data_IF_521068796106
#
_entry.id   IF_521068796106
#
_cell.length_a   1.000
_cell.length_b   1.000
_cell.length_c   1.000
_cell.angle_alpha   90.00
_cell.angle_beta   90.00
_cell.angle_gamma   90.00
#
_symmetry.space_group_name_H-M   'P 1'
#
loop_
_entity.id
_entity.type
_entity.pdbx_description
1 polymer ?
#
# COMPACT_ATOMS: atom_id res chain seq x y z
N UNK A 1 -10.03 9.13 -1.11
CA UNK A 1 -10.87 8.15 -1.40
C UNK A 1 -12.43 8.71 -2.61
N UNK A 2 -12.34 8.47 -3.71
CA UNK A 2 -13.50 9.24 -4.67
C UNK A 2 -14.28 7.73 -4.03
N UNK A 3 -15.18 8.04 -3.12
CA UNK A 3 -16.70 7.24 -3.09
C UNK A 3 -17.17 6.77 -4.67
N UNK A 4 -17.65 7.40 -5.32
CA UNK A 4 -17.93 6.86 -6.50
C UNK A 4 -16.99 5.69 -7.11
N UNK A 5 -15.61 5.95 -6.95
CA UNK A 5 -14.92 5.01 -7.57
C UNK A 5 -14.83 3.74 -7.11
N UNK A 6 -15.00 3.72 -5.67
CA UNK A 6 -15.53 2.56 -4.72
C UNK A 6 -16.78 1.80 -5.14
N UNK A 7 -17.56 2.39 -5.25
CA UNK A 7 -18.87 1.74 -5.21
C UNK A 7 -19.02 1.58 -7.10
N UNK A 8 -18.63 1.81 -7.96
CA UNK A 8 -18.31 1.85 -9.60
C UNK A 8 -17.27 1.06 -9.61
N UNK A 9 -16.62 0.31 -9.11
CA UNK A 9 -15.57 -0.57 -9.10
C UNK A 9 -16.06 -2.25 -9.18
N UNK A 10 -15.61 -2.73 -10.30
CA UNK A 10 -16.06 -3.83 -10.61
C UNK A 10 -14.71 -5.11 -11.02
N UNK A 11 -14.03 -5.80 -10.39
CA UNK A 11 -13.05 -6.45 -10.36
C UNK A 11 -13.27 -7.50 -12.24
N UNK A 12 -11.99 -7.79 -12.57
CA UNK A 12 -12.10 -8.43 -14.02
C UNK A 12 -12.54 -10.10 -14.20
N UNK A 13 -13.56 -10.27 -14.73
CA UNK A 13 -14.10 -11.89 -14.97
C UNK A 13 -13.34 -12.41 -14.65
N UNK A 14 -13.32 -13.93 -14.55
CA UNK A 14 -12.63 -14.89 -14.97
C UNK A 14 -12.54 -14.90 -16.70
N UNK A 15 -11.84 -15.85 -17.37
CA UNK A 15 -12.10 -16.09 -18.39
C UNK A 15 -12.35 -17.60 -18.73
N UNK A 16 -13.37 -18.25 -19.53
CA UNK A 16 -13.38 -19.72 -19.38
C UNK A 16 -12.60 -20.97 -20.04
N UNK A 17 -11.90 -19.56 -20.96
CA UNK A 17 -10.56 -20.36 -21.21
C UNK A 17 -9.44 -19.59 -21.32
N UNK A 18 -8.55 -19.28 -20.06
CA UNK A 18 -7.54 -18.17 -19.94
C UNK A 18 -6.42 -18.46 -20.90
N UNK A 19 -5.96 -17.77 -20.83
CA UNK A 19 -4.48 -17.72 -21.69
C UNK A 19 -3.23 -17.86 -20.83
N UNK A 20 -3.55 -17.56 -19.45
CA UNK A 20 -2.28 -17.69 -18.72
C UNK A 20 -2.39 -18.89 -17.58
N UNK A 21 -1.94 -19.52 -16.96
CA UNK A 21 -2.68 -20.71 -15.98
C UNK A 21 -1.35 -20.18 -14.84
N UNK A 22 -1.65 -20.65 -13.71
CA UNK A 22 -0.41 -20.55 -12.34
C UNK A 22 1.04 -20.80 -12.60
N UNK A 23 1.28 -22.56 -13.87
CA UNK A 23 2.57 -22.83 -14.09
C UNK A 23 2.96 -21.77 -15.21
N UNK A 24 2.34 -20.25 -15.85
CA UNK A 24 3.57 -19.28 -16.29
C UNK A 24 3.74 -18.60 -15.66
N UNK A 25 3.84 -18.96 -14.04
CA UNK A 25 4.03 -17.49 -13.14
C UNK A 25 5.67 -17.76 -11.97
N UNK A 26 6.50 -17.22 -12.25
CA UNK A 26 7.31 -17.16 -11.05
C UNK A 26 7.05 -16.02 -10.35
N UNK A 27 6.94 -16.64 -8.91
CA UNK A 27 7.19 -15.89 -7.83
C UNK A 27 8.57 -15.21 -7.61
N UNK A 28 8.68 -13.79 -7.20
CA UNK A 28 9.86 -13.44 -6.90
C UNK A 28 9.67 -12.86 -5.24
N UNK A 29 10.65 -13.24 -3.83
CA UNK A 29 10.04 -12.98 -2.70
C UNK A 29 11.88 -12.02 -2.31
N UNK A 30 11.98 -11.30 -1.99
CA UNK A 30 13.12 -10.46 -1.80
C UNK A 30 13.14 -10.47 0.06
N UNK A 31 13.98 -11.26 0.46
CA UNK A 31 14.20 -10.63 2.03
C UNK A 31 15.40 -10.77 2.47
N UNK A 32 15.41 -10.60 4.09
CA UNK A 32 16.28 -10.32 4.79
C UNK A 32 16.57 -11.70 5.94
N UNK A 33 15.58 -12.24 6.20
CA UNK A 33 15.37 -12.83 7.03
C UNK A 33 14.47 -14.22 6.96
N UNK A 34 14.76 -15.38 6.87
CA UNK A 34 14.10 -16.71 6.39
C UNK A 34 13.96 -17.50 7.04
N UNK A 35 14.12 -17.00 8.64
CA UNK A 35 13.43 -18.04 9.63
C UNK A 35 12.06 -17.92 10.11
N UNK A 36 11.92 -16.61 10.25
CA UNK A 36 10.28 -16.46 10.90
C UNK A 36 9.40 -17.32 10.75
N UNK A 37 8.47 -17.72 11.47
CA UNK A 37 6.98 -18.34 10.63
C UNK A 37 6.70 -17.47 10.16
N UNK A 38 6.27 -16.07 9.93
CA UNK A 38 5.78 -15.14 8.80
C UNK A 38 6.24 -15.22 8.01
N UNK A 39 7.17 -15.49 7.42
CA UNK A 39 7.90 -15.77 6.25
C UNK A 39 7.90 -16.76 5.95
N UNK A 40 7.85 -18.22 6.86
CA UNK A 40 7.42 -19.67 6.51
C UNK A 40 6.05 -19.82 6.02
N UNK A 41 5.28 -19.24 6.52
CA UNK A 41 3.86 -18.86 6.22
C UNK A 41 3.53 -18.54 4.96
N UNK A 42 4.40 -16.95 4.16
CA UNK A 42 4.12 -16.98 2.96
C UNK A 42 4.54 -17.74 1.78
N UNK A 43 5.81 -18.54 2.54
CA UNK A 43 6.11 -19.91 1.42
C UNK A 43 5.43 -20.76 0.99
N UNK A 44 4.56 -21.09 2.58
CA UNK A 44 3.64 -22.09 2.21
C UNK A 44 2.02 -21.81 1.20
N UNK A 45 2.02 -20.45 1.61
CA UNK A 45 0.97 -19.77 0.92
C UNK A 45 1.19 -19.60 -0.77
N UNK A 46 2.04 -19.37 -1.03
CA UNK A 46 2.67 -20.01 -2.18
C UNK A 46 2.49 -20.91 -3.13
N UNK A 47 3.07 -21.69 -2.12
CA UNK A 47 3.29 -23.40 -2.77
C UNK A 47 2.00 -24.15 -2.70
N UNK A 48 1.26 -23.76 -2.02
CA UNK A 48 -0.07 -24.11 -2.01
C UNK A 48 -0.95 -24.21 -3.39
N UNK A 49 -0.29 -22.94 -4.45
CA UNK A 49 -0.62 -22.76 -5.50
C UNK A 49 0.65 -23.54 -6.89
N UNK A 50 0.22 -23.86 -7.54
CA UNK A 50 0.93 -24.79 -8.89
C UNK A 50 1.56 -23.57 -9.84
N UNK A 51 2.41 -22.53 -8.93
CA UNK A 51 3.00 -21.71 -9.83
C UNK A 51 4.53 -22.51 -10.00
N UNK A 52 5.32 -22.50 -11.20
CA UNK A 52 6.31 -23.07 -12.20
C UNK A 52 7.08 -23.04 -11.07
N UNK A 53 7.89 -21.71 -10.45
CA UNK A 53 9.23 -21.27 -9.86
C UNK A 53 8.45 -20.63 -8.59
N UNK A 54 9.81 -20.71 -7.71
CA UNK A 54 9.60 -19.86 -6.46
C UNK A 54 10.91 -19.04 -6.02
N UNK A 55 11.22 -17.98 -6.53
CA UNK A 55 12.63 -17.48 -6.20
C UNK A 55 12.60 -16.68 -5.11
N UNK A 56 13.44 -17.01 -4.35
CA UNK A 56 13.56 -16.39 -2.85
C UNK A 56 15.10 -15.65 -3.16
N UNK A 57 15.36 -14.61 -2.89
CA UNK A 57 16.44 -13.69 -3.30
C UNK A 57 17.09 -13.08 -1.68
N UNK A 58 17.26 -13.89 -0.98
CA UNK A 58 17.80 -13.33 0.15
C UNK A 58 19.22 -12.59 0.34
N UNK A 59 19.10 -12.06 1.05
CA UNK A 59 20.66 -10.87 1.63
C UNK A 59 21.03 -11.15 2.77
N UNK A 60 22.48 -10.90 3.50
CA UNK A 60 23.32 -10.49 4.80
C UNK A 60 23.69 -11.87 5.53
N UNK A 61 24.56 -11.71 6.44
CA UNK A 61 25.06 -12.35 6.71
C UNK A 61 23.74 -13.45 7.75
N UNK A 62 23.13 -13.11 8.27
CA UNK A 62 21.70 -14.09 9.05
C UNK A 62 21.47 -14.72 7.91
N UNK A 63 20.93 -14.61 7.13
CA UNK A 63 20.35 -15.29 6.11
C UNK A 63 21.10 -16.12 5.32
N UNK A 64 22.66 -15.86 5.27
CA UNK A 64 23.62 -17.13 4.89
C UNK A 64 23.74 -18.34 5.94
N UNK A 65 23.96 -17.94 6.88
CA UNK A 65 24.13 -19.23 8.13
C UNK A 65 22.26 -19.92 8.46
N UNK A 66 21.26 -19.33 8.11
CA UNK A 66 20.06 -19.95 8.33
C UNK A 66 19.92 -20.47 7.22
N UNK A 67 20.56 -20.96 5.41
CA UNK A 67 20.23 -21.23 4.57
C UNK A 67 19.89 -22.76 4.66
N UNK A 68 20.86 -23.48 5.45
CA UNK A 68 20.72 -25.06 5.46
C UNK A 68 19.40 -25.60 6.30
N UNK A 69 19.06 -24.68 7.19
CA UNK A 69 17.74 -24.88 7.95
C UNK A 69 16.93 -24.33 7.03
N UNK A 70 16.83 -23.29 6.64
CA UNK A 70 15.30 -23.28 5.70
C UNK A 70 15.60 -24.15 4.47
N UNK A 71 16.49 -24.68 3.94
CA UNK A 71 16.60 -25.92 2.86
C UNK A 71 16.10 -27.29 3.64
N UNK A 72 16.52 -27.70 4.52
CA UNK A 72 15.55 -28.57 5.74
C UNK A 72 14.50 -28.45 5.76
N UNK A 73 13.34 -27.58 6.00
CA UNK A 73 12.21 -27.41 6.15
C UNK A 73 11.62 -27.14 4.94
N UNK A 74 11.93 -26.63 3.74
CA UNK A 74 11.34 -26.23 2.35
C UNK A 74 12.26 -27.12 1.33
N UNK A 75 11.87 -28.64 1.21
CA UNK A 75 12.20 -29.01 0.33
C UNK A 75 11.67 -29.45 -1.43
N UNK A 76 10.76 -28.12 -1.60
CA UNK A 76 10.30 -27.97 -2.75
C UNK A 76 10.75 -27.99 -4.10
N UNK A 77 11.04 -28.64 -5.02
CA UNK A 77 11.78 -28.67 -6.15
C UNK A 77 11.24 -26.96 -6.53
N UNK A 78 10.04 -26.43 -7.03
CA UNK A 78 10.03 -25.11 -7.31
C UNK A 78 11.09 -23.92 -6.70
N UNK A 79 11.77 -24.01 -5.23
CA UNK A 79 11.91 -23.29 -4.91
C UNK A 79 13.84 -22.86 -5.18
N UNK A 80 14.01 -21.76 -5.84
CA UNK A 80 15.06 -21.80 -6.18
C UNK A 80 15.67 -20.67 -5.09
N UNK A 81 16.58 -20.84 -3.81
CA UNK A 81 17.06 -19.50 -2.93
C UNK A 81 18.13 -19.38 -3.55
N UNK A 82 17.88 -17.93 -3.74
CA UNK A 82 19.63 -17.18 -3.91
C UNK A 82 20.03 -16.56 -2.57
N UNK A 83 21.71 -15.93 -2.66
CA UNK A 83 22.05 -15.07 -1.70
C UNK A 83 22.84 -13.91 -2.09
N UNK A 84 22.98 -13.06 -1.48
CA UNK A 84 23.50 -11.86 -1.97
C UNK A 84 24.60 -11.31 -0.43
N UNK A 85 25.44 -11.34 -0.23
CA UNK A 85 25.93 -10.22 0.76
C UNK A 85 25.69 -9.41 1.32
N UNK A 86 25.24 -8.23 0.54
CA UNK A 86 25.11 -6.90 0.91
C UNK A 86 23.27 -6.96 0.16
N UNK A 87 22.47 -6.50 1.63
CA UNK A 87 21.10 -6.34 1.74
C UNK A 87 20.72 -4.91 0.71
N UNK A 88 20.18 -5.21 -0.46
CA UNK A 88 19.24 -4.29 -1.47
C UNK A 88 18.12 -5.22 -1.54
N UNK A 89 16.76 -4.95 -1.84
CA UNK A 89 16.03 -4.82 -2.55
C UNK A 89 15.67 -4.98 -3.78
N UNK A 90 16.42 -3.91 -4.48
CA UNK A 90 16.54 -3.74 -5.74
C UNK A 90 17.49 -4.56 -6.62
N UNK A 91 18.78 -5.08 -6.14
CA UNK A 91 19.34 -5.39 -6.15
C UNK A 91 19.03 -6.94 -6.01
N UNK A 92 18.64 -7.40 -4.95
CA UNK A 92 17.97 -8.95 -4.43
C UNK A 92 16.93 -9.24 -5.75
N UNK A 93 16.05 -8.66 -6.14
CA UNK A 93 15.24 -8.53 -6.57
C UNK A 93 15.85 -8.63 -8.14
N UNK A 94 16.81 -8.14 -8.96
CA UNK A 94 17.24 -7.77 -10.44
C UNK A 94 18.17 -9.06 -10.80
N UNK A 95 18.88 -9.72 -9.34
CA UNK A 95 19.57 -11.19 -9.27
C UNK A 95 18.77 -12.25 -9.43
N UNK A 96 17.27 -12.08 -8.42
CA UNK A 96 16.42 -12.81 -9.26
C UNK A 96 15.58 -12.86 -10.84
N UNK A 97 15.88 -11.66 -11.27
CA UNK A 97 15.37 -12.07 -12.90
C UNK A 97 16.35 -12.74 -13.92
N UNK A 98 17.07 -13.26 -13.34
CA UNK A 98 18.21 -14.04 -14.43
C UNK A 98 17.68 -15.53 -14.06
N UNK A 99 16.78 -15.81 -13.26
CA UNK A 99 15.64 -17.22 -12.90
C UNK A 99 14.52 -16.90 -13.44
N UNK A 100 14.46 -15.92 -14.15
CA UNK A 100 12.45 -16.22 -14.82
C UNK A 100 12.51 -15.77 -15.99
N UNK A 101 12.07 -17.40 -16.36
CA UNK A 101 12.08 -17.68 -17.57
C UNK A 101 10.85 -18.11 -17.72
N UNK A 102 9.52 -17.72 -17.12
CA UNK A 102 8.27 -18.03 -17.44
C UNK A 102 7.26 -16.48 -18.35
N UNK A 103 6.46 -16.52 -18.88
CA UNK A 103 5.73 -15.33 -19.63
C UNK A 103 5.44 -14.28 -17.92
N UNK A 104 5.16 -14.56 -17.01
CA UNK A 104 4.50 -13.93 -16.09
C UNK A 104 5.02 -13.94 -14.95
N UNK A 105 5.48 -12.62 -14.25
CA UNK A 105 6.01 -12.40 -13.22
C UNK A 105 5.40 -12.01 -11.93
N UNK A 106 5.34 -12.54 -10.45
CA UNK A 106 4.93 -11.52 -9.18
C UNK A 106 6.16 -11.25 -8.51
N UNK A 107 6.34 -9.86 -8.36
CA UNK A 107 7.22 -9.16 -7.07
C UNK A 107 6.13 -9.50 -5.56
N UNK A 108 6.91 -10.10 -4.97
CA UNK A 108 5.86 -10.35 -3.44
C UNK A 108 6.91 -10.15 -2.49
N UNK A 109 6.23 -9.74 -1.49
CA UNK A 109 6.81 -9.12 -0.24
C UNK A 109 6.38 -10.45 0.57
N UNK A 110 7.58 -10.49 1.70
CA UNK A 110 7.96 -11.74 2.94
C UNK A 110 6.77 -11.81 3.84
N UNK A 111 5.79 -10.52 4.34
CA UNK A 111 5.12 -10.54 4.76
C UNK A 111 3.73 -10.63 4.59
N UNK A 112 3.74 -11.16 3.00
CA UNK A 112 2.18 -11.39 2.56
C UNK A 112 1.59 -12.26 2.07
N UNK A 113 0.15 -12.92 2.64
CA UNK A 113 -0.10 -14.22 2.25
C UNK A 113 -1.72 -14.24 1.32
N UNK A 114 -1.35 -15.21 0.50
CA UNK A 114 -1.92 -15.39 -0.63
C UNK A 114 -3.41 -16.31 0.30
N UNK A 115 -4.78 -16.35 -0.49
CA UNK A 115 -5.74 -17.03 -0.12
C UNK A 115 -5.62 -18.07 -0.95
N UNK A 116 -5.79 -19.25 0.45
CA UNK A 116 -5.86 -20.64 -0.06
C UNK A 116 -6.87 -21.07 -0.64
N UNK A 117 -7.38 -20.34 -1.95
CA UNK A 117 -8.06 -20.13 -3.11
C UNK A 117 -7.89 -20.90 -4.20
N UNK A 118 -8.19 -22.45 -4.92
CA UNK A 118 -7.63 -22.30 -6.29
C UNK A 118 -7.84 -21.24 -7.52
N UNK A 119 -9.31 -20.49 -7.02
CA UNK A 119 -9.35 -19.14 -7.78
C UNK A 119 -8.91 -17.86 -7.54
N UNK A 120 -7.87 -17.81 -6.58
CA UNK A 120 -6.67 -16.92 -6.40
C UNK A 120 -6.29 -16.29 -7.42
N UNK A 121 -5.44 -17.32 -7.83
CA UNK A 121 -4.56 -17.05 -9.40
C UNK A 121 -5.29 -17.02 -10.76
N UNK A 122 -5.97 -17.54 -10.71
CA UNK A 122 -7.25 -17.38 -12.28
C UNK A 122 -7.82 -15.65 -12.39
N UNK A 123 -8.41 -15.42 -10.64
CA UNK A 123 -8.27 -13.75 -10.74
C UNK A 123 -7.35 -13.01 -10.95
N UNK A 124 -6.49 -13.15 -10.44
CA UNK A 124 -5.39 -12.59 -10.36
C UNK A 124 -4.24 -12.34 -12.19
N UNK A 125 -4.47 -13.53 -12.67
CA UNK A 125 -4.60 -13.41 -14.31
C UNK A 125 -5.47 -13.01 -15.13
N UNK A 126 -6.63 -12.76 -14.59
CA UNK A 126 -8.03 -12.25 -15.83
C UNK A 126 -7.39 -11.39 -16.80
N UNK A 127 -6.89 -9.84 -15.83
CA UNK A 127 -6.25 -9.52 -16.45
C UNK A 127 -5.68 -9.02 -17.94
N UNK A 128 -4.70 -10.02 -17.74
CA UNK A 128 -3.80 -10.30 -18.71
C UNK A 128 -4.19 -10.72 -20.25
N UNK A 129 -5.52 -11.12 -20.13
CA UNK A 129 -6.42 -11.67 -21.26
C UNK A 129 -6.29 -10.16 -22.27
N UNK A 130 -6.45 -9.36 -21.41
CA UNK A 130 -6.40 -7.86 -22.38
C UNK A 130 -4.57 -7.65 -22.97
N UNK A 131 -3.91 -7.76 -23.87
CA UNK A 131 -3.21 -7.74 -24.96
C UNK A 131 -2.11 -6.33 -24.38
N UNK A 132 -3.01 -5.00 -23.82
CA UNK A 132 -2.57 -4.02 -23.51
C UNK A 132 -1.94 -4.05 -21.71
N UNK A 133 -2.65 -4.96 -21.15
CA UNK A 133 -1.98 -5.27 -19.96
C UNK A 133 -0.80 -5.98 -19.66
N UNK A 134 -0.33 -4.44 -18.46
CA UNK A 134 1.27 -4.68 -18.59
C UNK A 134 1.72 -5.29 -17.05
N UNK A 135 0.61 -4.94 -16.16
CA UNK A 135 0.68 -4.97 -14.50
C UNK A 135 -0.97 -5.51 -14.12
N UNK A 136 -0.76 -6.00 -13.04
CA UNK A 136 -1.71 -6.10 -12.36
C UNK A 136 -1.38 -5.86 -10.80
N UNK A 137 -2.43 -4.92 -10.16
CA UNK A 137 -2.20 -5.36 -8.60
C UNK A 137 -3.35 -5.78 -8.22
N UNK A 138 -2.73 -6.36 -6.68
CA UNK A 138 -4.14 -6.79 -6.11
C UNK A 138 -4.39 -6.15 -5.26
N UNK A 139 -5.70 -6.33 -4.59
CA UNK A 139 -6.10 -6.05 -3.04
C UNK A 139 -5.37 -5.88 -2.04
N UNK A 140 -4.57 -5.62 -0.79
CA UNK A 140 -4.30 -5.89 0.48
C UNK A 140 -4.65 -5.48 1.62
N UNK A 141 -5.09 -6.63 2.48
CA UNK A 141 -5.96 -6.76 3.68
C UNK A 141 -5.10 -6.59 4.69
N UNK A 142 -5.02 -6.10 5.60
CA UNK A 142 -4.22 -6.08 6.94
C UNK A 142 -5.23 -7.17 7.79
N UNK A 143 -4.54 -8.01 8.59
CA UNK A 143 -4.97 -8.46 9.30
C UNK A 143 -5.39 -7.96 10.92
N UNK A 144 -6.84 -8.35 11.17
CA UNK A 144 -6.73 -7.40 12.70
C UNK A 144 -6.95 -8.91 13.51
N UNK A 145 -5.89 -8.42 14.60
CA UNK A 145 -5.54 -9.20 15.95
C UNK A 145 -6.28 -9.31 17.04
N UNK A 146 -7.75 -8.77 16.67
CA UNK A 146 -8.83 -8.92 17.94
C UNK A 146 -8.52 -8.38 18.86
N UNK A 147 -7.36 -7.37 19.46
CA UNK A 147 -7.26 -7.04 20.59
C UNK A 147 -8.18 -6.36 21.39
N UNK A 148 -8.33 -6.86 22.63
CA UNK A 148 -9.11 -5.65 23.73
C UNK A 148 -8.58 -4.23 23.86
N UNK A 149 -9.81 -3.80 23.79
CA UNK A 149 -9.64 -2.08 23.80
C UNK A 149 -7.71 -1.47 24.56
N UNK A 150 -7.17 -1.24 23.72
CA UNK A 150 -5.72 -1.18 24.06
C UNK A 150 -5.04 -0.25 23.38
N UNK A 151 -3.65 -0.03 24.17
CA UNK A 151 -3.01 0.92 22.80
C UNK A 151 -2.27 -0.21 22.05
N UNK A 152 -2.23 -1.44 22.08
CA UNK A 152 -2.04 -2.84 20.96
C UNK A 152 -2.91 -2.67 19.67
N UNK A 153 -4.18 -2.48 20.37
CA UNK A 153 -5.35 -2.51 19.54
C UNK A 153 -5.45 -1.36 18.63
N UNK A 154 -5.17 -0.42 19.71
CA UNK A 154 -4.97 1.53 18.68
C UNK A 154 -4.07 1.11 17.91
N UNK A 155 -2.74 0.73 18.35
CA UNK A 155 -2.00 0.88 17.06
C UNK A 155 -2.24 -0.16 15.68
N UNK A 156 -2.95 -1.64 16.02
CA UNK A 156 -3.56 -2.11 15.15
C UNK A 156 -4.19 -1.60 14.05
N UNK A 157 -5.08 -1.04 15.04
CA UNK A 157 -6.07 -0.26 14.07
C UNK A 157 -5.41 1.41 13.28
N UNK A 158 -4.64 1.93 13.41
CA UNK A 158 -3.82 2.97 13.14
C UNK A 158 -3.27 2.14 11.72
N UNK A 159 -2.77 1.16 12.08
CA UNK A 159 -2.04 0.39 11.11
C UNK A 159 -2.85 -0.11 9.59
N UNK A 160 -4.07 -0.29 10.37
CA UNK A 160 -5.20 -0.77 8.88
C UNK A 160 -5.21 0.05 8.37
N UNK A 161 -5.92 1.16 9.21
CA UNK A 161 -6.22 2.17 8.31
C UNK A 161 -5.10 2.93 7.31
N UNK A 162 -3.79 3.05 7.88
CA UNK A 162 -2.38 3.59 7.04
C UNK A 162 -2.24 2.50 5.67
N UNK A 163 -3.18 1.21 5.43
CA UNK A 163 -2.66 -0.18 4.76
C UNK A 163 -3.64 0.55 4.18
N UNK A 164 -5.24 0.68 4.22
CA UNK A 164 -6.22 0.86 3.66
C UNK A 164 -5.89 2.08 2.43
N UNK A 165 -5.36 3.52 2.85
CA UNK A 165 -4.55 4.86 2.64
C UNK A 165 -3.30 4.19 1.16
N UNK A 166 -2.71 3.27 1.92
CA UNK A 166 -1.43 2.60 0.71
C UNK A 166 -2.78 1.93 -0.39
N UNK A 167 -3.96 1.02 -0.05
CA UNK A 167 -4.81 0.66 -0.91
C UNK A 167 -5.58 1.80 -1.61
N UNK A 168 -5.31 3.06 -1.96
CA UNK A 168 -6.54 4.24 -2.02
C UNK A 168 -6.01 3.84 -3.65
N UNK A 169 -7.31 3.37 -4.18
CA UNK A 169 -7.67 3.49 -5.85
C UNK A 169 -7.99 5.17 -6.13
N UNK A 170 -7.69 5.16 -7.75
CA UNK A 170 -7.77 6.23 -8.26
C UNK A 170 -8.24 6.34 -9.48
N UNK A 171 -8.96 7.32 -10.57
CA UNK A 171 -9.79 7.23 -12.07
C UNK A 171 -10.57 6.25 -11.20
N UNK A 172 -11.35 6.26 -10.84
CA UNK A 172 -12.48 4.81 -10.63
C UNK A 172 -12.01 3.83 -10.99
N UNK A 173 -11.20 3.59 -10.03
CA UNK A 173 -10.80 2.18 -9.12
C UNK A 173 -9.21 1.36 -10.58
N UNK A 174 -9.43 2.35 -11.59
CA UNK A 174 -8.43 2.04 -12.75
C UNK A 174 -6.69 2.40 -12.60
N UNK A 175 -6.86 2.65 -10.91
CA UNK A 175 -5.44 3.09 -10.99
C UNK A 175 -4.88 3.33 -9.40
N UNK A 176 -4.19 2.46 -8.85
CA UNK A 176 -4.03 1.62 -7.68
C UNK A 176 -3.43 0.33 -7.30
N UNK A 177 -2.87 -0.60 -6.59
CA UNK A 177 -2.67 0.54 -5.01
C UNK A 177 -1.49 1.26 -5.19
N UNK A 178 -1.22 2.61 -4.63
CA UNK A 178 -0.15 3.44 -4.48
C UNK A 178 0.93 2.86 -3.35
N UNK A 179 1.80 1.63 -3.85
CA UNK A 179 2.49 1.41 -2.80
C UNK A 179 4.32 2.26 -3.01
N UNK A 180 5.26 2.03 -2.02
CA UNK A 180 6.07 3.01 -1.83
C UNK A 180 7.41 1.63 -2.22
N UNK A 181 8.23 2.51 -2.84
CA UNK A 181 9.45 2.32 -3.71
C UNK A 181 9.52 1.84 -5.04
N UNK A 182 10.01 0.54 -5.17
CA UNK A 182 10.09 -0.05 -7.00
C UNK A 182 8.99 -0.36 -7.68
N UNK A 183 7.74 -0.68 -6.76
CA UNK A 183 6.04 -0.27 -7.22
C UNK A 183 5.74 1.10 -8.38
N UNK A 184 6.20 1.97 -7.63
CA UNK A 184 6.10 3.52 -8.56
C UNK A 184 6.95 3.51 -9.46
N UNK A 185 8.30 2.88 -9.46
CA UNK A 185 9.13 3.46 -10.86
C UNK A 185 8.68 1.78 -11.75
N UNK A 186 8.09 0.58 -11.59
CA UNK A 186 7.87 0.01 -12.23
C UNK A 186 6.19 0.56 -12.79
N UNK A 187 5.29 1.42 -12.44
CA UNK A 187 4.25 1.97 -12.44
C UNK A 187 4.47 2.89 -13.45
N UNK A 188 5.22 3.96 -13.61
CA UNK A 188 5.75 5.05 -14.17
C UNK A 188 6.22 4.60 -15.64
N UNK A 189 7.37 3.35 -15.70
CA UNK A 189 8.26 3.28 -16.78
C UNK A 189 6.42 2.27 -17.74
N UNK A 190 5.95 2.02 -16.81
CA UNK A 190 4.89 0.71 -18.04
C UNK A 190 3.60 1.93 -18.25
N UNK A 191 3.21 3.06 -17.70
CA UNK A 191 3.02 4.57 -18.29
C UNK A 191 3.31 5.00 -18.98
N UNK A 192 4.64 5.29 -19.27
CA UNK A 192 5.60 5.47 -20.42
C UNK A 192 5.82 5.07 -21.54
N UNK A 193 5.38 3.60 -21.12
CA UNK A 193 5.36 2.82 -22.75
C UNK A 193 4.06 2.42 -22.92
N UNK A 194 2.81 2.87 -22.59
CA UNK A 194 1.87 2.69 -23.03
C UNK A 194 1.02 1.63 -22.72
N UNK A 195 1.42 0.27 -21.76
CA UNK A 195 1.24 -0.20 -21.03
C UNK A 195 0.00 0.21 -19.91
N UNK A 196 -1.20 -0.43 -19.70
CA UNK A 196 -2.33 -0.40 -19.12
C UNK A 196 -2.21 -1.43 -17.70
N UNK A 197 -2.60 -0.67 -16.98
CA UNK A 197 -2.03 -1.17 -15.06
C UNK A 197 -3.23 -1.33 -14.47
N UNK A 198 -3.88 -2.41 -14.23
CA UNK A 198 -5.04 -3.06 -14.02
C UNK A 198 -5.22 -3.48 -12.54
N UNK A 199 -6.30 -3.14 -11.92
CA UNK A 199 -6.34 -3.20 -10.65
C UNK A 199 -7.55 -4.33 -10.14
N UNK A 200 -6.83 -5.68 -10.03
CA UNK A 200 -7.55 -6.77 -9.29
C UNK A 200 -7.96 -6.92 -7.94
N UNK A 201 -8.95 -6.60 -7.60
CA UNK A 201 -9.10 -5.75 -5.67
C UNK A 201 -10.75 -6.43 -5.47
N UNK A 202 -11.25 -7.66 -6.08
CA UNK A 202 -12.47 -8.35 -5.56
C UNK A 202 -11.96 -9.43 -4.27
N UNK A 203 -13.05 -9.99 -3.95
CA UNK A 203 -13.01 -10.78 -2.83
C UNK A 203 -12.43 -12.27 -2.86
N UNK A 204 -11.70 -12.48 -4.18
CA UNK A 204 -11.20 -13.84 -4.45
C UNK A 204 -9.66 -13.33 -4.97
N UNK A 205 -9.35 -11.97 -4.92
CA UNK A 205 -7.73 -11.91 -4.53
C UNK A 205 -7.47 -11.09 -4.03
N UNK A 206 -7.78 -10.87 -2.53
CA UNK A 206 -7.49 -9.83 -1.95
C UNK A 206 -6.83 -11.17 -0.59
N UNK A 207 -5.25 -9.99 -1.23
CA UNK A 207 -4.36 -10.71 -0.17
C UNK A 207 -4.04 -10.41 1.32
N UNK A 208 -3.34 -11.10 2.77
CA UNK A 208 -3.82 -10.67 3.78
C UNK A 208 -1.86 -10.40 4.52
N UNK A 209 -1.99 -9.68 5.19
CA UNK A 209 -0.89 -8.62 5.74
C UNK A 209 -0.58 -8.60 7.12
N UNK A 210 0.22 -8.75 7.72
CA UNK A 210 1.07 -8.35 9.05
C UNK A 210 1.38 -7.37 8.90
N UNK A 211 0.93 -6.52 10.10
CA UNK A 211 1.14 -4.93 9.95
C UNK A 211 2.43 -5.12 11.42
N UNK A 212 3.24 -3.95 11.33
CA UNK A 212 4.04 -4.28 12.47
C UNK A 212 3.42 -3.22 13.30
N UNK A 213 3.87 -4.18 14.74
CA UNK A 213 2.85 -2.90 16.47
C UNK A 213 4.03 -2.36 16.14
N UNK A 214 3.95 -1.35 17.51
CA UNK A 214 4.98 0.12 18.19
C UNK A 214 5.83 -0.87 18.65
N UNK A 215 6.93 -0.06 18.54
CA UNK A 215 7.72 1.14 17.71
C UNK A 215 7.80 0.45 15.80
N UNK A 216 7.65 -0.28 15.61
CA UNK A 216 8.02 -1.01 14.04
C UNK A 216 7.09 -0.24 13.59
N UNK A 217 5.61 0.42 13.67
CA UNK A 217 5.08 0.66 12.97
C UNK A 217 5.53 1.80 12.60
N UNK A 218 5.64 2.89 13.37
CA UNK A 218 6.26 3.75 13.11
C UNK A 218 7.33 4.13 12.25
N UNK A 219 8.33 2.95 12.32
CA UNK A 219 9.14 2.99 11.18
C UNK A 219 8.48 2.63 10.01
N UNK A 220 8.00 1.78 10.18
CA UNK A 220 7.40 1.52 8.72
C UNK A 220 6.66 2.91 8.37
N UNK A 221 5.80 3.45 8.76
CA UNK A 221 5.67 4.71 8.36
C UNK A 221 6.41 5.80 7.67
N UNK A 222 7.46 5.82 8.28
CA UNK A 222 8.39 7.24 8.39
C UNK A 222 8.99 6.70 7.14
N UNK A 223 9.29 5.24 6.98
CA UNK A 223 9.85 5.11 5.60
C UNK A 223 9.27 5.17 4.64
N UNK A 224 7.78 4.74 4.32
CA UNK A 224 6.44 5.16 3.46
C UNK A 224 6.70 6.75 3.50
N UNK A 225 6.72 7.43 4.10
CA UNK A 225 6.48 9.00 3.57
C UNK A 225 8.15 9.48 3.32
N UNK A 226 8.69 9.07 3.98
CA UNK A 226 10.50 9.31 3.09
C UNK A 226 10.17 9.34 1.47
N UNK A 227 9.98 8.02 1.39
CA UNK A 227 9.96 7.41 -0.30
C UNK A 227 8.53 8.33 -0.92
N UNK A 228 7.69 8.46 -0.27
CA UNK A 228 6.84 8.90 -0.97
C UNK A 228 7.01 10.73 -1.87
N UNK A 229 8.21 11.29 -0.68
CA UNK A 229 8.38 12.56 -0.81
C UNK A 229 9.50 12.65 -2.27
N UNK A 230 10.30 11.51 -2.10
CA UNK A 230 11.06 11.59 -3.18
C UNK A 230 10.47 10.79 -4.58
N UNK A 231 9.33 10.34 -4.22
CA UNK A 231 8.63 9.80 -5.71
C UNK A 231 7.63 10.50 -6.36
N UNK A 232 6.93 11.13 -5.22
CA UNK A 232 5.80 12.00 -5.94
C UNK A 232 6.33 12.98 -6.88
N UNK A 233 7.08 13.68 -6.27
CA UNK A 233 7.61 15.01 -7.59
C UNK A 233 7.80 14.72 -8.83
N UNK A 234 8.15 13.54 -8.76
CA UNK A 234 8.92 13.06 -10.21
C UNK A 234 7.70 12.34 -10.94
N UNK A 235 6.33 11.97 -10.31
CA UNK A 235 5.43 11.47 -11.09
C UNK A 235 4.56 12.62 -11.45
N UNK A 236 4.37 14.01 -10.71
CA UNK A 236 3.82 15.13 -10.75
C UNK A 236 4.47 15.44 -12.23
N UNK A 237 6.27 15.44 -12.40
CA UNK A 237 6.52 16.30 -14.35
C UNK A 237 6.73 15.63 -14.64
N UNK A 238 5.94 14.37 -14.39
CA UNK A 238 5.76 13.40 -15.85
C UNK A 238 4.51 13.29 -16.60
N UNK A 239 4.48 14.13 -18.18
CA UNK A 239 3.71 14.25 -18.36
C UNK A 239 2.18 13.99 -19.32
N UNK A 240 2.71 12.30 -19.22
CA UNK A 240 2.11 11.29 -19.99
C UNK A 240 0.87 11.07 -18.70
N UNK A 241 1.22 11.14 -17.49
CA UNK A 241 0.70 10.80 -15.85
C UNK A 241 -0.87 11.89 -16.14
N UNK A 242 -0.34 12.85 -16.46
CA UNK A 242 -1.56 14.22 -16.84
C UNK A 242 -2.52 13.78 -17.84
N UNK A 243 -2.04 13.38 -18.76
CA UNK A 243 -2.56 12.81 -19.88
C UNK A 243 -3.76 11.63 -19.40
N UNK A 244 -3.33 10.80 -19.05
CA UNK A 244 -3.48 9.24 -19.06
C UNK A 244 -4.03 9.28 -17.80
N UNK A 245 -3.64 9.33 -16.97
CA UNK A 245 -4.45 9.69 -15.15
C UNK A 245 -4.42 11.56 -14.85
N UNK A 246 -5.11 12.33 -15.21
CA UNK A 246 -5.28 13.28 -14.60
C UNK A 246 -5.73 13.33 -13.22
N UNK A 247 -6.98 12.88 -12.78
CA UNK A 247 -7.09 12.70 -11.40
C UNK A 247 -6.18 12.19 -10.85
N UNK A 248 -5.91 11.30 -11.13
CA UNK A 248 -5.02 10.48 -10.32
C UNK A 248 -3.53 11.59 -9.89
N UNK A 249 -2.99 12.12 -10.90
CA UNK A 249 -2.08 13.47 -10.57
C UNK A 249 -2.27 14.40 -9.87
N UNK A 250 -3.74 15.11 -10.31
CA UNK A 250 -4.12 16.03 -9.62
C UNK A 250 -4.12 15.57 -8.28
N UNK A 251 -4.77 14.51 -7.59
CA UNK A 251 -5.03 13.77 -6.25
C UNK A 251 -3.31 13.78 -5.68
N UNK A 252 -2.56 13.36 -6.38
CA UNK A 252 -1.07 13.69 -5.50
C UNK A 252 -0.60 15.09 -5.89
N UNK A 253 -0.85 16.17 -6.16
CA UNK A 253 -0.47 17.58 -6.40
C UNK A 253 -1.16 18.11 -4.95
N UNK A 254 -2.44 17.76 -4.71
CA UNK A 254 -3.42 18.13 -3.67
C UNK A 254 -2.76 17.51 -1.97
N UNK A 255 -2.01 16.47 -2.86
CA UNK A 255 -1.58 15.80 -1.49
C UNK A 255 -0.16 16.93 -1.04
N UNK A 256 0.19 17.43 -1.55
CA UNK A 256 1.50 18.41 -1.49
C UNK A 256 1.05 19.92 -0.40
N UNK A 257 -0.71 20.08 -1.01
CA UNK A 257 -1.08 21.47 -0.73
C UNK A 257 -1.96 20.67 0.75
N UNK A 258 -2.06 19.46 1.20
CA UNK A 258 -2.69 19.46 2.36
C UNK A 258 -2.08 20.06 3.41
N UNK A 259 -1.96 20.78 4.48
CA UNK A 259 -1.58 20.90 5.60
C UNK A 259 -2.49 21.34 6.25
N UNK A 260 -3.03 20.30 7.30
CA UNK A 260 -4.11 20.53 7.80
C UNK A 260 -4.11 21.42 9.37
N UNK A 261 -2.95 21.23 9.70
CA UNK A 261 -2.64 22.23 10.50
C UNK A 261 -2.25 23.93 9.89
N UNK A 262 -2.17 24.44 8.80
CA UNK A 262 -2.49 25.29 8.55
C UNK A 262 -3.80 25.89 7.74
N UNK A 263 -4.52 24.83 7.02
CA UNK A 263 -5.70 25.03 6.11
C UNK A 263 -6.33 24.81 6.77
N UNK A 264 -6.73 24.26 8.54
CA UNK A 264 -7.50 24.22 9.24
C UNK A 264 -7.76 25.15 9.92
N UNK A 265 -7.51 25.48 10.97
CA UNK A 265 -7.07 27.03 11.36
C UNK A 265 -7.18 28.42 10.23
N UNK A 266 -6.74 27.87 9.04
CA UNK A 266 -7.23 29.18 8.04
C UNK A 266 -8.21 28.96 8.14
N UNK A 267 -9.01 28.07 7.41
CA UNK A 267 -10.42 27.62 7.70
C UNK A 267 -11.04 28.63 8.53
N UNK A 268 -11.42 28.80 10.17
CA UNK A 268 -11.75 29.11 11.09
C UNK A 268 -11.60 30.69 10.80
N UNK A 269 -10.62 30.78 10.54
CA UNK A 269 -9.75 32.36 10.59
C UNK A 269 -10.26 33.21 9.82
N UNK A 270 -10.83 32.55 8.36
CA UNK A 270 -11.41 33.36 7.26
C UNK A 270 -12.89 32.99 7.37
N UNK A 271 -13.40 32.39 8.31
CA UNK A 271 -15.15 31.91 8.60
C UNK A 271 -15.19 33.27 9.80
N UNK A 272 -14.18 33.80 10.87
CA UNK A 272 -14.49 34.59 11.82
C UNK A 272 -14.23 35.98 10.80
N UNK A 273 -13.51 36.07 10.06
CA UNK A 273 -12.98 37.42 9.04
C UNK A 273 -14.26 37.29 8.35
N UNK A 274 -14.75 36.71 7.51
CA UNK A 274 -15.64 37.19 6.96
C UNK A 274 -17.54 37.22 7.99
N UNK A 275 -17.36 36.48 8.53
CA UNK A 275 -18.65 36.79 9.55
C UNK A 275 -18.67 38.36 10.26
N UNK A 276 -17.04 38.87 10.42
CA UNK A 276 -17.11 40.19 10.99
C UNK A 276 -17.52 41.17 10.36
N UNK A 277 -16.69 40.78 9.03
CA UNK A 277 -16.75 41.46 7.53
C UNK A 277 -18.15 42.25 7.31
N UNK A 278 -19.19 41.47 7.73
CA UNK A 278 -20.84 41.26 7.93
C UNK A 278 -21.50 41.69 8.83
N UNK A 279 -20.79 42.27 9.48
CA UNK A 279 -22.10 41.93 10.91
C UNK A 279 -22.63 40.75 11.59
N UNK A 280 -22.37 40.07 11.29
CA UNK A 280 -23.23 38.93 11.30
C UNK A 280 -22.23 38.00 12.69
N UNK A 281 -21.38 38.13 13.62
CA UNK A 281 -20.80 37.74 14.76
C UNK A 281 -21.67 36.78 15.63
N UNK A 282 -22.75 37.49 15.33
CA UNK A 282 -23.87 36.49 16.38
C UNK A 282 -23.55 34.88 15.76
N UNK A 283 -23.56 35.12 14.69
CA UNK A 283 -23.74 33.52 13.72
C UNK A 283 -22.09 32.38 14.02
N UNK A 284 -21.42 33.15 14.95
CA UNK A 284 -20.04 32.69 15.04
C UNK A 284 -19.72 31.30 15.46
N UNK A 285 -20.65 31.13 16.45
CA UNK A 285 -20.70 29.71 17.20
C UNK A 285 -21.33 28.58 16.61
N UNK A 286 -22.55 28.71 16.07
CA UNK A 286 -23.19 27.60 15.07
C UNK A 286 -22.32 27.71 14.14
N UNK A 287 -21.85 29.07 13.05
CA UNK A 287 -21.15 28.12 12.24
C UNK A 287 -19.31 27.47 12.64
N UNK A 288 -18.47 27.44 14.00
CA UNK A 288 -17.68 27.21 14.07
C UNK A 288 -18.54 25.90 14.48
N UNK A 289 -18.98 25.63 15.18
CA UNK A 289 -19.71 24.07 15.74
C UNK A 289 -19.65 23.31 13.94
N UNK A 290 -20.68 23.77 13.43
CA UNK A 290 -20.97 23.08 11.85
C UNK A 290 -19.74 22.76 11.23
N UNK A 291 -18.41 23.85 11.19
CA UNK A 291 -17.21 23.59 10.18
C UNK A 291 -16.42 22.58 11.38
N UNK A 292 -16.66 22.64 12.44
CA UNK A 292 -15.68 21.37 12.92
C UNK A 292 -16.39 20.30 12.97
N UNK A 293 -17.76 20.05 12.91
CA UNK A 293 -18.28 18.61 12.36
C UNK A 293 -18.41 18.48 10.97
N UNK A 294 -18.78 19.68 10.31
CA UNK A 294 -18.13 18.72 9.08
C UNK A 294 -16.85 18.20 8.61
N UNK A 295 -15.41 19.11 9.14
CA UNK A 295 -14.19 18.38 9.12
C UNK A 295 -14.35 16.84 9.66
N UNK A 296 -14.52 17.13 10.81
CA UNK A 296 -14.64 15.64 11.94
C UNK A 296 -15.60 14.63 11.04
N UNK A 297 -16.33 15.44 10.34
CA UNK A 297 -17.52 13.98 9.46
C UNK A 297 -16.76 13.73 8.32
N UNK A 298 -16.09 14.48 7.60
CA UNK A 298 -14.95 14.33 6.53
C UNK A 298 -13.58 13.22 7.12
N UNK A 299 -13.42 13.41 8.28
CA UNK A 299 -12.16 12.37 8.52
C UNK A 299 -12.94 11.32 8.81
N UNK A 300 -14.01 10.77 9.39
CA UNK A 300 -15.12 9.96 9.96
C UNK A 300 -15.15 9.22 8.64
N UNK A 301 -15.98 9.80 7.49
CA UNK A 301 -16.20 9.06 6.02
C UNK A 301 -14.86 8.16 5.39
N UNK A 302 -13.95 8.98 5.88
CA UNK A 302 -12.79 8.28 4.94
C UNK A 302 -12.04 6.91 5.79
N UNK A 303 -12.80 6.67 6.82
CA UNK A 303 -12.63 5.21 7.41
C UNK A 303 -13.73 4.57 7.66
N UNK A 304 -14.91 4.98 7.11
CA UNK A 304 -15.88 4.24 7.51
C UNK A 304 -15.99 2.75 6.77
N UNK A 305 -15.52 2.67 5.51
CA UNK A 305 -15.06 1.35 4.93
C UNK A 305 -14.49 0.47 6.12
N UNK A 306 -13.88 1.10 6.93
CA UNK A 306 -12.82 -0.19 8.45
C UNK A 306 -13.73 -0.10 9.15
N UNK A 307 -15.33 0.63 9.80
CA UNK A 307 -15.92 0.33 10.59
C UNK A 307 -16.92 -0.35 10.17
N UNK A 308 -17.41 -0.83 8.62
CA UNK A 308 -18.22 -1.32 8.37
C UNK A 308 -17.61 -2.94 8.79
N UNK A 309 -16.45 -3.05 8.77
CA UNK A 309 -16.06 -4.33 9.01
C UNK A 309 -15.65 -4.60 10.39
N UNK A 310 -15.01 -3.64 10.84
CA UNK A 310 -14.81 -3.84 12.23
C UNK A 310 -14.95 -2.79 13.33
N UNK A 311 -16.59 -3.16 13.59
CA UNK A 311 -17.49 -1.70 14.24
C UNK A 311 -17.15 -1.26 15.59
N UNK A 312 -16.45 -2.48 15.89
CA UNK A 312 -15.84 -2.21 17.06
C UNK A 312 -14.57 -1.08 17.84
N UNK A 313 -13.74 -1.11 16.72
CA UNK A 313 -12.91 -0.17 16.40
C UNK A 313 -13.14 1.57 16.28
N UNK A 314 -14.36 1.99 16.33
CA UNK A 314 -14.94 3.18 16.69
C UNK A 314 -14.61 3.90 17.61
N UNK A 315 -14.01 3.23 18.79
CA UNK A 315 -13.52 3.65 19.69
C UNK A 315 -12.13 4.45 19.87
N UNK A 316 -11.69 4.35 18.91
CA UNK A 316 -10.04 4.37 18.77
C UNK A 316 -10.44 5.82 17.57
N UNK A 317 -11.56 6.60 17.49
CA UNK A 317 -11.64 7.24 16.28
C UNK A 317 -11.10 8.49 17.05
N UNK A 318 -11.11 9.01 18.44
CA UNK A 318 -10.89 10.58 18.92
C UNK A 318 -9.44 10.25 18.56
N UNK A 319 -8.46 9.13 19.04
CA UNK A 319 -6.65 9.04 19.08
C UNK A 319 -6.50 8.97 17.80
N UNK A 320 -7.45 8.49 16.57
CA UNK A 320 -6.80 8.80 15.22
C UNK A 320 -6.78 10.15 14.50
N UNK A 321 -7.92 10.92 15.04
CA UNK A 321 -8.30 12.32 14.66
C UNK A 321 -7.07 13.04 15.33
N UNK A 322 -6.43 12.80 16.80
CA UNK A 322 -5.29 13.04 17.34
C UNK A 322 -4.54 12.72 16.49
N UNK A 323 -3.97 11.44 16.54
CA UNK A 323 -2.84 11.29 15.76
C UNK A 323 -2.83 11.63 14.29
N UNK A 324 -3.64 11.74 13.70
CA UNK A 324 -3.64 12.31 12.48
C UNK A 324 -2.78 14.11 12.47
N UNK A 325 -3.51 15.09 13.10
CA UNK A 325 -2.92 16.27 13.42
C UNK A 325 -1.35 15.84 13.88
N UNK A 326 -0.60 15.06 14.93
CA UNK A 326 0.57 14.77 15.03
C UNK A 326 1.13 14.48 14.24
N UNK A 327 0.75 13.56 13.19
CA UNK A 327 1.98 12.47 11.92
C UNK A 327 1.41 13.64 10.90
N UNK A 328 0.32 13.59 9.83
CA UNK A 328 -0.17 14.13 9.03
C UNK A 328 0.23 15.68 8.75
N UNK A 329 -0.04 16.51 10.16
CA UNK A 329 0.35 17.65 10.46
C UNK A 329 1.63 17.77 10.68
N UNK A 330 2.76 17.49 11.67
CA UNK A 330 3.78 18.21 12.23
C UNK A 330 4.62 17.09 11.52
N UNK A 331 4.61 15.90 11.38
CA UNK A 331 5.88 14.62 10.56
C UNK A 331 5.88 14.71 9.73
N UNK A 332 4.67 14.62 8.37
CA UNK A 332 5.05 14.48 7.59
C UNK A 332 5.17 16.23 7.07
N UNK A 333 4.72 16.93 7.09
CA UNK A 333 5.03 18.74 7.15
C UNK A 333 6.54 18.70 7.04
N UNK A 334 6.86 18.29 8.52
CA UNK A 334 8.59 18.49 8.77
C UNK A 334 9.24 17.79 7.43
N UNK A 335 9.11 16.63 7.26
CA UNK A 335 9.27 15.82 6.23
C UNK A 335 9.12 16.42 4.58
N UNK A 336 8.49 16.99 4.35
CA UNK A 336 8.06 17.41 3.06
C UNK A 336 9.33 18.46 2.95
N UNK A 337 9.09 19.27 3.99
CA UNK A 337 10.11 20.90 3.87
C UNK A 337 11.44 20.67 4.17
N UNK A 338 11.81 20.32 5.29
CA UNK A 338 12.96 19.96 6.47
C UNK A 338 13.87 18.79 5.37
N UNK A 339 13.14 17.91 4.61
CA UNK A 339 13.70 16.45 3.47
C UNK A 339 14.58 15.97 4.99
N UNK A 340 14.13 15.92 6.19
CA UNK A 340 14.99 15.14 7.35
C UNK A 340 15.33 13.69 7.16
N UNK A 341 15.47 13.14 6.06
CA UNK A 341 15.98 11.51 6.28
C UNK A 341 16.97 11.53 7.12
N UNK A 342 15.88 11.41 8.58
CA UNK A 342 16.58 10.57 9.72
C UNK A 342 17.18 8.79 8.93
N UNK A 343 18.62 9.43 8.38
CA UNK A 343 19.22 7.98 7.90
C UNK A 343 19.39 7.14 9.12
N UNK A 344 18.75 5.60 8.57
CA UNK A 344 19.66 4.57 9.36
C UNK A 344 19.46 3.71 8.01
N UNK A 345 21.07 3.76 7.58
CA UNK A 345 21.97 3.15 6.62
C UNK A 345 21.08 1.70 6.35
N UNK A 346 21.28 1.22 4.77
CA UNK A 346 20.89 0.23 4.08
C UNK A 346 20.58 0.52 2.56
N UNK A 347 21.30 1.74 2.20
CA UNK A 347 21.92 1.64 0.59
C UNK A 347 23.11 2.14 0.45
N UNK A 348 24.00 1.51 0.66
CA UNK A 348 25.23 1.86 -0.63
C UNK A 348 25.51 0.30 -0.96
#
# INVERSE_FOLDING_TARGET
MSIIGNLRYRPTSRSTSPKFKASDLTVVIPTTDIVPETFHRVVRSVLAHSVAKLVISTAGPKAEKDEGAFRFLFSDQRIVLLHREVASRREQTAHAMKYVDTPLLILQDDHTYWPNKNSFLQFTLAPFEEPSAGAVGVGLEARHRQHAFSLAGFWNFLGMIYLEYLNERVCFGLVGPLNVDDDKFHTRWLVEHDWNIKLQAGPETMMTTELGEWPKFNEQVSRWLGTSVRSNPRHLIHRKSWIRHPYTTWTLLVWFVRMSLVLEPLMFWLLHAVLKAHDQLQHFRVATVTLYAFITAMKFVKILAHFKKHPTDVVYFPGYVIYGYWYLGIADMVERFLGHCKGSYFFN
#
